data_IF_005316683194
#
_entry.id   IF_005316683194
#
_cell.length_a   1.000
_cell.length_b   1.000
_cell.length_c   1.000
_cell.angle_alpha   90.00
_cell.angle_beta   90.00
_cell.angle_gamma   90.00
#
_symmetry.space_group_name_H-M   'P 1'
#
loop_
_entity.id
_entity.type
_entity.pdbx_description
1 polymer ?
#
# COMPACT_ATOMS: atom_id res chain seq x y z
N UNK A 1 12.31 -9.95 2.74
CA UNK A 1 13.33 -9.33 2.28
C UNK A 1 13.17 -7.90 2.39
N UNK A 2 13.88 -7.24 3.52
CA UNK A 2 13.64 -5.73 3.64
C UNK A 2 14.49 -5.15 2.85
N UNK A 3 14.11 -4.84 1.72
CA UNK A 3 14.95 -4.81 0.59
C UNK A 3 14.72 -2.94 0.49
N UNK A 4 13.37 -2.41 0.68
CA UNK A 4 12.81 -1.52 0.72
C UNK A 4 11.74 -0.97 1.95
N UNK A 5 12.53 -0.04 2.16
CA UNK A 5 11.76 0.40 3.80
C UNK A 5 11.03 2.24 3.42
N UNK A 6 9.69 2.02 4.16
CA UNK A 6 9.13 3.52 3.77
C UNK A 6 9.47 3.97 2.57
N UNK A 7 9.14 3.58 1.21
CA UNK A 7 9.34 3.71 0.24
C UNK A 7 10.67 4.07 -0.65
N UNK A 8 11.99 4.08 0.35
CA UNK A 8 13.23 4.37 0.01
C UNK A 8 14.22 2.75 0.08
N UNK A 9 14.69 3.03 -1.28
CA UNK A 9 15.31 1.51 -1.64
C UNK A 9 16.77 1.35 -0.82
N UNK A 10 17.06 0.68 0.30
CA UNK A 10 17.75 0.24 1.39
C UNK A 10 18.94 -1.00 0.84
N UNK A 11 18.53 -1.89 -0.05
CA UNK A 11 19.26 -3.02 -0.47
C UNK A 11 19.29 -2.97 -2.09
N UNK A 12 20.22 -2.00 -2.58
CA UNK A 12 19.58 -2.17 -4.20
C UNK A 12 19.77 -3.43 -5.15
N UNK A 13 20.88 -3.59 -4.67
CA UNK A 13 20.95 -5.11 -5.16
C UNK A 13 19.98 -6.14 -4.77
N UNK A 14 19.71 -6.22 -3.56
CA UNK A 14 18.95 -7.02 -3.21
C UNK A 14 17.42 -7.36 -3.96
N UNK A 15 17.16 -5.83 -3.86
CA UNK A 15 15.90 -5.10 -4.76
C UNK A 15 16.01 -5.63 -5.99
N UNK A 16 16.73 -5.38 -7.38
CA UNK A 16 17.14 -5.72 -8.22
C UNK A 16 16.81 -7.46 -8.44
N UNK A 17 17.17 -7.87 -7.52
CA UNK A 17 17.74 -9.72 -7.81
C UNK A 17 16.29 -9.94 -7.74
N UNK A 18 15.14 -9.80 -6.30
CA UNK A 18 14.13 -9.87 -6.50
C UNK A 18 13.14 -9.49 -7.70
N UNK A 19 13.27 -8.25 -8.25
CA UNK A 19 12.56 -7.64 -9.26
C UNK A 19 12.68 -8.53 -10.41
N UNK A 20 14.08 -9.33 -10.51
CA UNK A 20 14.65 -9.94 -11.83
C UNK A 20 13.98 -11.23 -11.34
N UNK A 21 13.74 -11.92 -10.65
CA UNK A 21 13.55 -12.92 -10.20
C UNK A 21 11.75 -13.29 -10.58
N UNK A 22 10.68 -12.23 -9.93
CA UNK A 22 9.25 -12.30 -10.41
C UNK A 22 9.36 -12.09 -11.56
N UNK A 23 9.92 -11.35 -12.54
CA UNK A 23 10.07 -11.13 -13.94
C UNK A 23 10.42 -12.38 -14.56
N UNK A 24 11.43 -13.25 -14.56
CA UNK A 24 11.45 -14.47 -14.52
C UNK A 24 10.30 -15.57 -14.22
N UNK A 25 9.66 -15.46 -13.53
CA UNK A 25 8.28 -16.23 -12.59
C UNK A 25 7.62 -16.28 -13.50
N UNK A 26 7.18 -15.09 -14.08
CA UNK A 26 5.84 -14.10 -14.97
C UNK A 26 6.43 -14.11 -16.19
N UNK A 27 7.68 -14.25 -16.80
CA UNK A 27 7.76 -15.01 -17.90
C UNK A 27 7.73 -16.32 -18.66
N UNK A 28 8.32 -17.49 -17.59
CA UNK A 28 8.09 -18.87 -17.11
C UNK A 28 6.78 -19.34 -17.61
N UNK A 29 5.62 -18.35 -16.78
CA UNK A 29 4.05 -18.25 -16.98
C UNK A 29 3.39 -18.47 -18.29
N UNK A 30 3.89 -17.18 -18.29
CA UNK A 30 2.91 -16.41 -19.51
C UNK A 30 3.11 -17.19 -20.84
N UNK A 31 4.77 -17.48 -21.31
CA UNK A 31 5.09 -17.53 -21.96
C UNK A 31 5.55 -16.44 -23.27
N UNK A 32 5.77 -15.16 -22.33
CA UNK A 32 5.92 -14.18 -23.08
C UNK A 32 7.22 -13.40 -22.57
N UNK A 33 8.25 -12.84 -23.06
CA UNK A 33 9.18 -11.38 -22.58
C UNK A 33 8.41 -10.33 -21.90
N UNK A 34 9.07 -9.62 -21.22
CA UNK A 34 8.63 -8.83 -20.01
C UNK A 34 10.06 -7.61 -20.70
N UNK A 35 9.59 -6.73 -21.51
CA UNK A 35 10.66 -5.77 -21.90
C UNK A 35 10.23 -4.47 -21.40
N UNK A 36 9.23 -4.31 -20.88
CA UNK A 36 8.94 -2.99 -20.67
C UNK A 36 7.39 -3.07 -19.27
N UNK A 37 7.56 -1.51 -18.54
CA UNK A 37 6.47 -1.68 -17.39
C UNK A 37 6.49 -0.63 -16.87
N UNK A 38 5.37 -0.58 -15.76
CA UNK A 38 5.23 1.19 -14.97
C UNK A 38 6.01 0.10 -13.59
N UNK A 39 5.67 1.74 -13.13
CA UNK A 39 5.81 1.86 -11.59
C UNK A 39 5.41 3.03 -11.00
N UNK A 40 5.12 2.37 -9.44
CA UNK A 40 4.72 3.51 -8.75
C UNK A 40 5.65 3.73 -7.60
N UNK A 41 5.04 5.04 -6.97
CA UNK A 41 5.93 6.05 -5.85
C UNK A 41 5.15 5.69 -4.41
N UNK A 42 5.39 6.48 -3.02
CA UNK A 42 5.04 6.70 -2.70
C UNK A 42 4.92 8.46 -3.15
N UNK A 43 3.71 9.13 -2.25
CA UNK A 43 3.15 10.20 -2.69
C UNK A 43 4.37 11.54 -1.87
N UNK A 44 4.76 12.41 -2.46
CA UNK A 44 5.90 12.97 -1.93
C UNK A 44 7.44 12.59 -1.59
N UNK A 45 7.53 11.68 -2.26
CA UNK A 45 8.92 11.40 -2.57
C UNK A 45 9.96 12.17 -3.22
N UNK A 46 11.20 12.29 -2.79
CA UNK A 46 12.53 13.30 -3.32
C UNK A 46 12.99 12.41 -4.83
N UNK A 47 12.96 13.24 -5.57
CA UNK A 47 13.41 13.08 -6.92
C UNK A 47 14.65 11.91 -6.94
N UNK A 48 15.17 11.69 -5.71
CA UNK A 48 16.88 10.94 -6.02
C UNK A 48 16.18 9.40 -5.48
N UNK A 49 15.06 9.02 -4.72
CA UNK A 49 14.10 7.70 -4.44
C UNK A 49 13.53 7.62 -5.51
N UNK A 50 13.14 8.34 -6.88
CA UNK A 50 12.30 8.37 -7.86
C UNK A 50 13.22 7.11 -8.43
N UNK A 51 14.34 7.84 -8.61
CA UNK A 51 15.34 7.80 -9.42
C UNK A 51 15.87 6.44 -9.65
N UNK A 52 16.30 5.96 -8.08
CA UNK A 52 16.83 4.87 -6.90
C UNK A 52 15.81 3.45 -7.82
N UNK A 53 14.59 3.75 -7.48
CA UNK A 53 13.41 2.97 -7.97
C UNK A 53 13.55 2.42 -9.44
N UNK A 54 13.16 3.54 -10.25
CA UNK A 54 13.22 3.32 -11.38
C UNK A 54 14.75 2.50 -11.75
N UNK A 55 15.67 2.65 -11.15
CA UNK A 55 16.51 2.37 -11.43
C UNK A 55 16.82 0.44 -11.20
N UNK A 56 16.33 0.29 -10.33
CA UNK A 56 15.74 -0.66 -9.50
C UNK A 56 15.17 -2.05 -10.87
N UNK A 57 14.05 -1.48 -11.23
CA UNK A 57 13.12 -2.11 -12.21
C UNK A 57 14.08 -2.09 -13.37
N UNK A 58 15.01 -1.12 -14.05
CA UNK A 58 15.86 -0.82 -15.20
C UNK A 58 16.78 -1.82 -15.21
N UNK A 59 17.13 -1.93 -14.23
CA UNK A 59 18.56 -2.97 -14.08
C UNK A 59 18.17 -4.72 -13.81
N UNK A 60 16.62 -4.41 -14.13
CA UNK A 60 16.27 -5.82 -13.71
C UNK A 60 15.50 -6.83 -14.64
N UNK A 61 16.16 -5.41 -16.20
CA UNK A 61 15.51 -5.75 -17.26
C UNK A 61 14.39 -5.47 -17.94
N UNK A 62 13.84 -4.71 -17.25
CA UNK A 62 12.56 -4.00 -17.63
C UNK A 62 12.22 -2.42 -17.56
N UNK A 63 11.82 -1.90 -19.30
CA UNK A 63 12.23 -0.70 -19.52
C UNK A 63 10.82 0.02 -19.16
N UNK A 64 11.16 0.89 -17.71
CA UNK A 64 10.37 1.92 -17.07
C UNK A 64 9.67 3.05 -18.18
N UNK A 65 8.34 2.65 -18.58
CA UNK A 65 7.83 3.61 -19.23
C UNK A 65 6.93 4.86 -18.74
N UNK A 66 6.52 4.77 -17.63
CA UNK A 66 5.91 5.30 -16.21
C UNK A 66 6.02 5.47 -14.89
N UNK A 67 6.42 6.38 -14.10
CA UNK A 67 5.90 6.63 -12.88
C UNK A 67 4.34 7.07 -12.74
N UNK A 68 3.99 6.32 -11.79
CA UNK A 68 2.64 7.00 -11.19
C UNK A 68 3.09 7.29 -9.62
N UNK A 69 2.14 8.06 -9.03
CA UNK A 69 1.81 8.33 -7.51
C UNK A 69 1.07 7.05 -7.66
N UNK A 70 1.25 6.46 -6.13
CA UNK A 70 0.15 4.93 -5.58
C UNK A 70 -1.45 5.55 -5.95
N UNK A 71 -1.82 6.61 -5.00
CA UNK A 71 -3.33 7.18 -5.04
C UNK A 71 -3.58 7.43 -6.04
N UNK A 72 -2.99 8.03 -6.78
CA UNK A 72 -3.56 7.98 -9.01
C UNK A 72 -3.48 6.65 -8.78
N UNK A 73 -2.68 5.74 -8.95
CA UNK A 73 -3.01 4.45 -9.62
C UNK A 73 -3.82 3.84 -9.20
N UNK A 74 -4.17 3.54 -7.55
CA UNK A 74 -5.51 3.50 -6.86
C UNK A 74 -6.86 4.07 -7.71
N UNK A 75 -6.79 5.44 -7.26
CA UNK A 75 -8.10 6.07 -8.46
C UNK A 75 -8.51 5.19 -9.64
N UNK A 76 -7.67 5.10 -10.39
CA UNK A 76 -7.67 4.09 -11.79
C UNK A 76 -8.76 2.99 -11.28
N UNK A 77 -8.31 2.30 -10.57
CA UNK A 77 -9.09 1.38 -10.18
C UNK A 77 -10.43 1.01 -9.66
N UNK A 78 -10.54 1.84 -8.54
CA UNK A 78 -11.51 2.61 -7.90
C UNK A 78 -12.74 3.79 -8.58
N UNK A 79 -12.11 4.11 -10.02
CA UNK A 79 -13.39 5.03 -10.78
C UNK A 79 -13.22 6.14 -10.02
N UNK A 80 -12.69 6.33 -9.05
CA UNK A 80 -12.89 7.98 -8.25
C UNK A 80 -12.37 9.22 -8.77
N UNK A 81 -12.25 10.55 -8.74
CA UNK A 81 -12.06 11.62 -9.20
C UNK A 81 -12.19 12.50 -7.38
N UNK A 82 -12.67 11.80 -6.81
CA UNK A 82 -13.16 12.70 -5.57
C UNK A 82 -13.13 11.88 -4.47
N UNK A 83 -12.19 12.13 -2.87
CA UNK A 83 -12.46 11.58 -1.72
C UNK A 83 -10.88 11.43 -1.20
N UNK A 84 -10.68 10.56 -0.38
CA UNK A 84 -9.55 9.98 0.22
C UNK A 84 -9.29 8.73 0.16
N UNK A 85 -8.21 8.68 -0.39
CA UNK A 85 -7.44 7.16 -0.64
C UNK A 85 -6.50 7.04 0.49
N UNK A 86 -6.75 6.00 1.51
CA UNK A 86 -6.06 5.40 2.45
C UNK A 86 -5.28 4.08 2.11
N UNK A 87 -3.97 4.18 1.90
CA UNK A 87 -3.42 3.12 1.47
C UNK A 87 -2.52 2.59 2.95
N UNK A 88 -3.39 1.61 3.18
CA UNK A 88 -2.57 0.64 4.84
C UNK A 88 -1.59 0.04 3.89
N UNK A 89 -0.40 0.37 4.48
CA UNK A 89 0.96 -0.10 3.74
C UNK A 89 1.28 -1.21 5.11
N UNK A 90 2.36 -2.49 4.51
CA UNK A 90 3.33 -2.46 6.05
C UNK A 90 4.14 -1.57 6.39
N UNK A 91 4.37 -0.51 6.30
CA UNK A 91 4.99 0.03 6.84
C UNK A 91 4.74 1.56 7.25
N UNK A 92 3.62 1.89 6.54
CA UNK A 92 3.16 3.44 6.99
C UNK A 92 1.52 3.64 6.42
N UNK A 93 0.63 4.21 6.57
CA UNK A 93 -0.13 5.04 6.25
C UNK A 93 -0.14 6.14 5.52
N UNK A 94 -0.28 5.76 4.09
CA UNK A 94 -0.42 6.69 2.87
C UNK A 94 -1.82 7.22 3.05
N UNK A 95 -1.99 8.34 2.94
CA UNK A 95 -3.16 9.30 2.68
C UNK A 95 -2.84 10.54 1.60
N UNK A 96 -4.11 10.38 1.19
CA UNK A 96 -4.49 10.94 -0.59
C UNK A 96 -5.33 11.29 -0.87
N UNK A 97 -5.65 12.82 -0.78
CA UNK A 97 -6.83 13.52 -0.63
C UNK A 97 -7.00 14.23 -2.62
N UNK A 98 -8.14 13.56 -3.09
CA UNK A 98 -8.52 13.75 -4.82
C UNK A 98 -9.40 14.62 -4.69
N UNK A 99 -9.32 15.69 -5.79
CA UNK A 99 -10.35 16.44 -6.04
C UNK A 99 -10.67 16.81 -7.30
N UNK A 100 -11.61 16.51 -8.38
CA UNK A 100 -11.86 16.53 -9.76
C UNK A 100 -10.23 15.62 -10.89
N UNK A 101 -10.15 14.48 -10.17
CA UNK A 101 -9.08 13.57 -10.58
C UNK A 101 -7.77 14.20 -10.31
N UNK A 102 -7.77 14.86 -9.55
CA UNK A 102 -6.38 15.47 -9.07
C UNK A 102 -5.98 14.97 -7.95
N UNK A 103 -4.85 14.45 -7.15
CA UNK A 103 -4.48 14.65 -5.88
C UNK A 103 -3.75 15.97 -5.52
N UNK A 104 -5.10 16.74 -4.17
CA UNK A 104 -4.51 17.64 -3.57
C UNK A 104 -3.92 17.76 -2.48
N UNK A 105 -3.69 16.91 -1.90
CA UNK A 105 -3.03 16.74 -0.48
C UNK A 105 -2.24 15.52 -0.40
N UNK A 106 -1.05 15.10 0.72
CA UNK A 106 -0.82 13.61 0.37
C UNK A 106 0.19 14.00 1.55
N UNK A 107 -0.24 12.99 2.66
CA UNK A 107 0.79 12.88 3.82
C UNK A 107 1.42 11.32 4.13
N UNK A 108 2.52 10.85 4.58
CA UNK A 108 2.22 9.16 4.98
C UNK A 108 3.05 9.24 6.41
N UNK A 109 2.37 8.29 7.42
CA UNK A 109 2.78 8.36 8.95
C UNK A 109 3.30 7.50 8.80
N UNK A 110 4.44 6.78 9.55
CA UNK A 110 4.86 5.54 9.90
C UNK A 110 4.31 5.19 10.88
N UNK A 111 2.89 4.13 10.05
CA UNK A 111 2.51 3.57 11.00
C UNK A 111 1.86 2.35 10.24
N UNK A 112 1.75 1.18 10.10
CA UNK A 112 1.49 0.00 8.85
C UNK A 112 1.44 -1.04 9.67
N UNK A 113 1.13 -2.37 8.61
CA UNK A 113 0.67 -3.71 9.26
C UNK A 113 2.34 -4.36 10.06
N UNK A 114 3.62 -4.01 9.88
CA UNK A 114 4.59 -3.92 11.02
C UNK A 114 4.31 -3.46 12.25
N UNK A 115 3.65 -2.63 12.54
CA UNK A 115 3.46 -2.27 14.06
C UNK A 115 1.96 -3.31 14.47
N UNK A 116 1.21 -3.83 13.82
CA UNK A 116 0.76 -4.93 13.98
C UNK A 116 0.80 -6.33 14.50
N UNK A 117 2.06 -6.52 13.49
CA UNK A 117 2.77 -7.63 13.77
C UNK A 117 3.73 -7.60 15.08
N UNK A 118 4.38 -6.34 15.61
CA UNK A 118 4.58 -6.00 16.86
C UNK A 118 3.91 -5.78 18.28
N UNK A 119 2.89 -5.72 18.13
CA UNK A 119 2.03 -5.93 18.96
C UNK A 119 1.56 -7.65 19.03
N UNK A 120 1.59 -8.21 18.06
CA UNK A 120 1.31 -9.90 17.95
C UNK A 120 2.46 -10.61 18.74
N UNK A 121 3.89 -9.65 18.37
CA UNK A 121 5.06 -10.47 18.78
C UNK A 121 4.70 -10.19 20.35
N UNK A 122 5.02 -9.37 20.91
CA UNK A 122 4.63 -8.74 22.24
C UNK A 122 3.20 -9.23 22.84
N UNK A 123 2.12 -9.61 22.57
CA UNK A 123 0.87 -10.07 23.34
C UNK A 123 1.52 -12.02 23.08
N UNK A 124 1.87 -12.40 22.16
CA UNK A 124 2.05 -14.49 21.99
C UNK A 124 3.33 -14.12 22.63
N UNK A 125 4.46 -13.67 22.87
CA UNK A 125 5.88 -13.68 23.33
C UNK A 125 6.62 -14.34 22.30
N UNK A 126 6.69 -14.32 20.91
CA UNK A 126 7.15 -14.57 19.51
C UNK A 126 8.08 -13.74 19.49
N UNK A 127 8.89 -13.92 17.76
CA UNK A 127 9.79 -13.36 17.34
C UNK A 127 8.63 -12.59 16.27
N UNK A 128 9.43 -12.01 15.25
CA UNK A 128 8.37 -10.96 14.53
C UNK A 128 8.07 -12.22 13.57
N UNK A 129 8.77 -12.92 12.69
CA UNK A 129 8.62 -13.87 11.97
C UNK A 129 7.34 -14.78 12.43
N UNK A 130 7.62 -15.38 13.37
CA UNK A 130 6.11 -16.07 13.84
C UNK A 130 5.13 -15.38 14.12
N UNK A 131 5.15 -13.87 14.53
CA UNK A 131 4.36 -13.19 15.09
C UNK A 131 3.21 -12.82 13.09
N UNK A 132 4.44 -12.38 12.10
CA UNK A 132 3.94 -12.15 10.89
C UNK A 132 3.14 -13.41 10.25
N UNK A 133 3.81 -14.55 10.94
CA UNK A 133 2.86 -16.11 10.32
C UNK A 133 1.24 -16.01 10.94
N UNK A 134 1.65 -15.70 12.24
CA UNK A 134 0.22 -15.25 13.18
C UNK A 134 -0.91 -14.30 12.20
N UNK A 135 -0.27 -13.19 12.15
CA UNK A 135 -1.34 -12.67 11.58
C UNK A 135 -1.62 -12.72 10.09
N UNK A 136 -1.02 -13.56 9.32
CA UNK A 136 -1.73 -13.80 8.03
C UNK A 136 -2.78 -15.05 8.32
N UNK A 137 -2.82 -15.71 8.94
CA UNK A 137 -3.47 -17.16 8.95
C UNK A 137 -4.53 -16.54 8.82
N UNK A 138 -5.45 -17.11 7.95
CA UNK A 138 -6.78 -17.00 8.24
C UNK A 138 -7.52 -17.93 9.14
N UNK A 139 -7.07 -18.70 9.99
CA UNK A 139 -7.56 -19.50 11.29
C UNK A 139 -7.72 -18.53 12.22
N UNK A 140 -6.87 -17.99 12.43
CA UNK A 140 -6.63 -16.90 13.76
C UNK A 140 -7.36 -15.50 13.50
N UNK A 141 -8.01 -15.20 12.24
CA UNK A 141 -8.18 -13.62 11.92
C UNK A 141 -8.75 -13.24 12.85
N UNK A 142 -10.04 -14.01 13.48
CA UNK A 142 -10.81 -12.99 14.52
C UNK A 142 -9.52 -12.84 15.79
N UNK A 143 -8.88 -13.77 16.29
CA UNK A 143 -8.16 -13.72 17.55
C UNK A 143 -7.01 -12.44 17.24
N UNK A 144 -6.71 -12.82 15.83
CA UNK A 144 -5.99 -11.61 15.75
C UNK A 144 -6.43 -10.34 15.73
N UNK A 145 -7.16 -10.06 14.96
CA UNK A 145 -8.00 -9.15 14.77
C UNK A 145 -8.36 -8.30 16.07
N UNK A 146 -8.71 -8.89 16.75
CA UNK A 146 -8.88 -8.33 18.29
C UNK A 146 -7.76 -7.64 18.89
N UNK A 147 -6.65 -8.14 18.73
CA UNK A 147 -5.19 -7.98 19.42
C UNK A 147 -4.84 -6.65 18.77
N UNK A 148 -5.12 -6.64 17.29
CA UNK A 148 -4.61 -5.30 16.35
C UNK A 148 -5.48 -4.35 16.23
N UNK A 149 -6.84 -4.56 16.76
CA UNK A 149 -7.78 -3.40 16.89
C UNK A 149 -7.42 -2.09 16.86
N UNK A 150 -6.70 -1.76 18.33
CA UNK A 150 -5.73 -0.36 18.58
C UNK A 150 -5.21 -0.01 17.70
N UNK A 151 -4.29 -0.30 16.80
CA UNK A 151 -3.59 -0.25 15.51
C UNK A 151 -4.50 0.53 14.51
N UNK A 152 -5.70 -0.53 14.44
CA UNK A 152 -6.33 0.09 13.52
C UNK A 152 -6.88 1.67 13.20
N UNK A 153 -7.50 1.81 15.15
CA UNK A 153 -7.90 2.77 15.82
C UNK A 153 -6.83 4.00 15.45
N UNK A 154 -5.62 3.72 15.87
CA UNK A 154 -4.28 4.84 15.68
C UNK A 154 -4.67 5.27 14.20
N UNK A 155 -4.78 4.47 13.20
CA UNK A 155 -4.63 4.41 11.96
C UNK A 155 -5.44 5.45 11.34
N UNK A 156 -6.54 4.67 12.11
CA UNK A 156 -7.71 6.12 11.54
C UNK A 156 -7.67 7.60 12.03
N UNK A 157 -7.62 7.32 13.62
CA UNK A 157 -7.34 8.65 14.11
C UNK A 157 -6.46 9.38 13.53
N UNK A 158 -5.50 8.87 12.82
CA UNK A 158 -3.91 9.49 11.69
C UNK A 158 -4.85 10.17 10.62
N UNK A 159 -5.72 9.36 10.26
CA UNK A 159 -6.25 9.76 8.69
C UNK A 159 -7.47 11.48 9.40
N UNK A 160 -8.16 10.68 10.25
CA UNK A 160 -9.04 11.95 10.87
C UNK A 160 -8.34 13.28 11.19
N UNK A 161 -6.99 13.07 11.71
CA UNK A 161 -6.23 14.80 11.89
C UNK A 161 -5.95 15.17 10.48
N UNK A 162 -5.52 14.51 9.48
CA UNK A 162 -5.21 14.83 8.32
C UNK A 162 -6.03 15.23 7.04
N UNK A 163 -7.06 14.47 7.21
CA UNK A 163 -8.61 15.01 6.35
C UNK A 163 -8.98 16.38 7.39
N UNK A 164 -8.81 16.67 8.16
CA UNK A 164 -9.54 17.53 9.17
C UNK A 164 -9.43 19.36 8.31
N UNK A 165 -10.48 19.56 8.17
CA UNK A 165 -10.57 21.00 6.71
C UNK A 165 -10.87 20.53 5.48
N UNK A 166 -10.75 19.41 5.14
CA UNK A 166 -11.32 19.00 4.21
C UNK A 166 -12.84 18.93 3.81
N UNK A 167 -13.68 19.13 2.70
CA UNK A 167 -15.40 18.96 2.63
C UNK A 167 -14.81 17.17 1.78
N UNK A 168 -14.26 16.39 3.02
CA UNK A 168 -14.59 15.27 2.28
C UNK A 168 -15.99 14.33 2.94
N UNK A 169 -16.61 12.84 2.09
CA UNK A 169 -17.79 12.36 2.28
C UNK A 169 -17.20 11.19 2.41
N UNK A 170 -16.16 10.33 1.51
CA UNK A 170 -16.22 8.87 0.68
C UNK A 170 -14.54 8.75 1.12
N UNK A 171 -14.10 7.78 1.96
CA UNK A 171 -13.03 7.11 1.92
C UNK A 171 -12.43 5.39 1.99
N UNK A 172 -11.55 5.68 0.99
CA UNK A 172 -11.66 4.22 0.33
C UNK A 172 -9.99 3.64 1.20
N UNK A 173 -10.41 2.33 1.23
CA UNK A 173 -8.99 1.95 2.16
C UNK A 173 -8.89 0.66 1.06
N UNK A 174 -7.44 0.79 0.95
CA UNK A 174 -6.46 0.06 0.04
C UNK A 174 -5.16 -0.49 0.89
N UNK A 175 -4.83 -1.41 0.13
CA UNK A 175 -3.10 -1.89 1.22
C UNK A 175 -3.73 -3.20 1.86
N UNK A 176 -2.47 -3.64 2.02
CA UNK A 176 -2.30 -5.29 2.61
C UNK A 176 -2.81 -4.77 4.38
N UNK A 177 -2.71 -3.74 4.68
CA UNK A 177 -3.25 -3.82 6.47
C UNK A 177 -4.60 -3.97 6.58
N UNK A 178 -5.46 -3.21 5.54
CA UNK A 178 -6.89 -2.83 5.79
C UNK A 178 -7.23 -4.73 5.17
N UNK A 179 -7.12 -5.95 5.04
CA UNK A 179 -7.51 -7.02 4.43
C UNK A 179 -7.95 -7.47 5.45
N UNK A 180 -7.91 -7.34 6.88
CA UNK A 180 -8.40 -8.00 8.12
C UNK A 180 -10.15 -7.86 7.60
N UNK A 181 -11.05 -8.81 7.61
CA UNK A 181 -12.49 -8.61 7.76
C UNK A 181 -12.96 -7.66 9.14
N UNK A 182 -13.61 -6.31 8.95
CA UNK A 182 -14.34 -5.84 9.36
C UNK A 182 -13.54 -4.49 9.77
N UNK A 183 -12.10 -4.33 9.36
CA UNK A 183 -11.39 -3.05 9.25
C UNK A 183 -12.02 -1.67 9.04
N UNK A 184 -12.93 -1.75 7.79
CA UNK A 184 -13.51 -0.70 7.55
C UNK A 184 -14.63 -0.12 8.37
N UNK A 185 -15.11 -0.96 9.24
CA UNK A 185 -16.26 -0.53 10.57
C UNK A 185 -14.89 0.15 11.55
N UNK A 186 -13.95 0.00 11.76
CA UNK A 186 -13.53 0.93 12.77
C UNK A 186 -13.20 2.27 11.94
N UNK A 187 -12.97 2.38 11.10
CA UNK A 187 -12.44 3.61 10.44
C UNK A 187 -14.17 4.42 9.96
N UNK A 188 -14.90 3.52 9.85
CA UNK A 188 -16.82 4.46 10.19
C UNK A 188 -17.13 4.69 11.31
N UNK A 189 -16.52 4.04 12.22
CA UNK A 189 -16.50 4.90 14.05
C UNK A 189 -16.25 6.18 14.10
N UNK A 190 -14.54 5.56 14.36
CA UNK A 190 -13.78 6.96 14.39
C UNK A 190 -13.67 8.28 13.38
N UNK A 191 -13.98 7.89 11.70
CA UNK A 191 -14.12 9.21 11.12
C UNK A 191 -15.67 9.45 10.92
N UNK A 192 -16.62 9.30 10.78
CA UNK A 192 -18.11 9.33 10.42
C UNK A 192 -18.02 9.39 9.64
N UNK A 193 -17.94 8.89 8.37
CA UNK A 193 -17.78 8.92 7.11
C UNK A 193 -17.90 7.60 6.17
N UNK A 194 -18.33 7.76 5.17
CA UNK A 194 -18.45 6.62 4.43
C UNK A 194 -16.97 5.66 4.07
N UNK A 195 -16.62 4.51 4.39
CA UNK A 195 -15.66 4.14 4.52
C UNK A 195 -15.55 2.53 3.21
N UNK A 196 -15.23 2.99 2.21
CA UNK A 196 -14.64 1.93 1.33
C UNK A 196 -13.98 1.26 1.09
N UNK A 197 -13.99 -0.08 1.58
CA UNK A 197 -13.19 -1.44 0.75
C UNK A 197 -13.21 -2.12 -0.28
N UNK A 198 -12.46 -2.43 -1.17
CA UNK A 198 -12.86 -3.37 -1.92
C UNK A 198 -12.53 -4.74 -1.64
N UNK A 199 -12.98 -5.91 -2.08
CA UNK A 199 -12.45 -7.58 -2.07
C UNK A 199 -11.21 -7.46 -1.77
N UNK A 200 -10.06 -7.03 -2.46
CA UNK A 200 -8.89 -7.70 -2.46
C UNK A 200 -8.40 -6.25 -2.24
N UNK A 201 -7.94 -5.55 -1.18
CA UNK A 201 -7.43 -4.12 -1.27
C UNK A 201 -6.10 -4.24 -1.23
N UNK A 202 -5.21 -5.15 -0.90
CA UNK A 202 -3.79 -5.56 -0.95
C UNK A 202 -3.47 -4.89 -2.79
N UNK A 203 -4.11 -5.32 -3.75
CA UNK A 203 -4.16 -5.76 -5.51
C UNK A 203 -4.75 -4.15 -5.84
N UNK A 204 -5.44 -3.15 -5.34
CA UNK A 204 -5.72 -2.40 -5.71
C UNK A 204 -4.69 -1.31 -6.50
N UNK A 205 -3.83 -0.74 -5.73
CA UNK A 205 -2.46 -0.22 -5.97
C UNK A 205 -1.85 -0.85 -7.51
N UNK A 206 -1.00 -2.20 -7.24
CA UNK A 206 -0.51 -3.03 -8.21
C UNK A 206 -1.18 -2.84 -9.62
N UNK A 207 -2.66 -3.17 -9.62
CA UNK A 207 -3.71 -3.13 -10.75
C UNK A 207 -3.56 -1.63 -11.35
N UNK A 208 -3.84 -0.78 -10.51
CA UNK A 208 -4.07 0.27 -11.13
C UNK A 208 -2.46 1.09 -11.78
N UNK A 209 -1.19 0.81 -11.43
CA UNK A 209 -0.09 1.04 -11.90
C UNK A 209 0.10 0.30 -13.23
N UNK A 210 -0.39 -1.05 -13.48
CA UNK A 210 -0.49 -1.59 -14.72
C UNK A 210 -1.99 -0.74 -15.55
N UNK A 211 -2.83 -0.33 -14.87
CA UNK A 211 -3.64 0.71 -16.15
C UNK A 211 -3.71 1.42 -16.15
N UNK A 212 -2.34 2.44 -15.46
CA UNK A 212 -1.96 3.59 -15.69
C UNK A 212 -1.36 3.85 -17.32
N UNK A 213 -0.67 2.56 -17.59
CA UNK A 213 -0.04 2.12 -18.83
C UNK A 213 -1.56 2.27 -19.73
N UNK A 214 -2.44 1.87 -19.27
CA UNK A 214 -3.37 1.83 -20.82
C UNK A 214 -4.33 3.29 -21.07
N UNK A 215 -4.02 4.40 -20.21
CA UNK A 215 -4.38 5.48 -20.15
C UNK A 215 -3.73 6.58 -21.34
N UNK A 216 -3.13 6.23 -22.03
CA UNK A 216 -2.14 7.58 -22.60
C UNK A 216 -2.79 7.28 -23.87
#
# INVERSE_FOLDING_TARGET
SRVVKDGIVVDFMGAISIVRKLKEELEEKLGIEITEGYTAIPPGVEQGSVKAIVNVVESAGIDVKKVVDEPTAASYVLGISDGVVVDLGGGTTGISILKDGKVVFVADEPTGGTHMTLVLAGSYGVDFETAEDIKTDKKKEKEVFTQITPVLEKMAFIVKKYIKGYKVKDVFLVGGACSFADSEKIFEKELGLNIYKPYMPIYITPIGIALAGMKD
#
